data_IF_924713715414
#
_entry.id   IF_924713715414
#
_cell.length_a   1.000
_cell.length_b   1.000
_cell.length_c   1.000
_cell.angle_alpha   90.00
_cell.angle_beta   90.00
_cell.angle_gamma   90.00
#
_symmetry.space_group_name_H-M   'P 1'
#
loop_
_entity.id
_entity.type
_entity.pdbx_description
1 polymer ?
#
# COMPACT_ATOMS: atom_id res chain seq x y z
N UNK A 1 17.29 6.53 39.92
CA UNK A 1 16.75 5.21 38.74
C UNK A 1 17.52 5.75 37.51
N UNK A 2 18.18 4.97 37.15
CA UNK A 2 19.63 5.15 36.37
C UNK A 2 18.95 4.64 35.31
N UNK A 3 19.15 5.66 34.00
CA UNK A 3 18.47 5.41 32.50
C UNK A 3 19.76 4.70 32.00
N UNK A 4 19.61 3.49 31.39
CA UNK A 4 20.45 2.31 31.05
C UNK A 4 20.81 3.03 29.40
N UNK A 5 21.94 2.45 29.81
CA UNK A 5 22.91 2.80 28.20
C UNK A 5 22.33 2.79 27.01
N UNK A 6 22.35 3.42 25.64
CA UNK A 6 21.97 3.27 24.75
C UNK A 6 22.67 1.86 23.93
N UNK A 7 23.54 1.35 24.74
CA UNK A 7 24.35 0.25 23.71
C UNK A 7 23.18 -1.29 24.48
N UNK A 8 22.76 -1.41 25.75
CA UNK A 8 21.45 -1.92 26.25
C UNK A 8 20.55 -1.85 25.46
N UNK A 9 20.09 -0.70 25.01
CA UNK A 9 18.80 -0.89 24.44
C UNK A 9 18.84 -0.98 23.18
N UNK A 10 19.96 -1.33 22.50
CA UNK A 10 19.94 -1.93 20.56
C UNK A 10 19.88 -3.04 21.12
N UNK A 11 20.38 -3.93 22.39
CA UNK A 11 20.38 -5.34 22.81
C UNK A 11 19.19 -5.71 23.00
N UNK A 12 18.52 -5.34 23.46
CA UNK A 12 17.17 -5.12 23.76
C UNK A 12 15.72 -5.44 22.96
N UNK A 13 15.38 -7.12 22.41
CA UNK A 13 14.72 -7.08 21.27
C UNK A 13 13.22 -6.51 21.26
N UNK A 14 12.85 -6.95 23.00
CA UNK A 14 11.38 -6.52 23.04
C UNK A 14 11.08 -5.06 23.31
N UNK A 15 11.57 -4.03 23.54
CA UNK A 15 12.01 -3.04 23.37
C UNK A 15 11.89 -2.27 21.60
N UNK A 16 12.97 -2.78 21.54
CA UNK A 16 12.67 -3.12 19.69
C UNK A 16 11.14 -2.73 18.88
N UNK A 17 10.98 -4.29 19.46
CA UNK A 17 9.55 -4.50 18.79
C UNK A 17 8.62 -3.93 18.89
N UNK A 18 8.44 -3.34 20.70
CA UNK A 18 7.47 -2.43 21.05
C UNK A 18 7.22 -1.16 20.09
N UNK A 19 8.30 -0.35 19.95
CA UNK A 19 8.74 0.67 19.39
C UNK A 19 8.12 0.46 18.04
N UNK A 20 8.49 -0.76 17.16
CA UNK A 20 8.01 -1.05 16.01
C UNK A 20 6.86 -0.73 16.08
N UNK A 21 5.96 -1.69 16.93
CA UNK A 21 4.54 -1.73 16.78
C UNK A 21 3.89 -0.44 16.97
N UNK A 22 4.56 0.80 17.64
CA UNK A 22 4.39 1.93 18.23
C UNK A 22 4.11 2.99 16.92
N UNK A 23 5.37 2.81 16.21
CA UNK A 23 5.88 3.68 15.12
C UNK A 23 5.31 2.84 13.62
N UNK A 24 4.76 1.95 13.78
CA UNK A 24 3.59 1.28 12.57
C UNK A 24 2.11 1.62 12.68
N UNK A 25 2.31 2.11 11.06
CA UNK A 25 1.07 2.99 11.31
C UNK A 25 -0.06 1.65 11.35
N UNK A 26 -1.13 1.96 12.41
CA UNK A 26 -2.56 0.76 12.96
C UNK A 26 -2.59 0.52 11.89
N UNK A 27 -2.22 -0.96 11.28
CA UNK A 27 -2.50 -1.76 10.21
C UNK A 27 -3.14 -1.28 8.98
N UNK A 28 -3.07 0.21 8.52
CA UNK A 28 -4.21 0.71 7.86
C UNK A 28 -4.97 -0.21 6.98
N UNK A 29 -6.45 0.47 7.60
CA UNK A 29 -7.73 -0.40 7.42
C UNK A 29 -7.24 -1.25 5.91
N UNK A 30 -8.16 -3.00 6.86
CA UNK A 30 -8.04 -3.79 5.75
C UNK A 30 -8.21 -3.50 4.27
N UNK A 31 -6.62 -4.17 3.98
CA UNK A 31 -6.05 -3.80 2.55
C UNK A 31 -7.20 -4.25 1.65
N UNK A 32 -7.81 -3.40 1.32
CA UNK A 32 -8.86 -2.98 0.08
C UNK A 32 -8.24 -3.58 -1.15
N UNK A 33 -8.45 -5.31 -0.89
CA UNK A 33 -8.55 -6.12 -2.03
C UNK A 33 -8.25 -4.96 -3.27
N UNK A 34 -7.07 -5.05 -3.77
CA UNK A 34 -6.73 -4.06 -5.17
C UNK A 34 -7.78 -4.57 -5.88
N UNK A 35 -8.99 -3.77 -5.81
CA UNK A 35 -9.80 -4.36 -6.89
C UNK A 35 -9.84 -3.41 -8.49
N UNK A 36 -9.57 -4.32 -9.50
CA UNK A 36 -9.17 -3.55 -10.68
C UNK A 36 -10.57 -2.99 -11.06
N UNK A 37 -11.09 -1.78 -11.48
CA UNK A 37 -11.94 -1.64 -11.62
C UNK A 37 -12.48 -1.71 -13.46
N UNK A 38 -13.98 -2.20 -13.44
CA UNK A 38 -14.46 -2.69 -14.54
C UNK A 38 -14.01 -1.94 -15.50
N UNK A 39 -13.59 -2.78 -16.93
CA UNK A 39 -13.75 -1.57 -18.32
C UNK A 39 -15.01 -1.18 -18.91
N UNK A 40 -14.81 -0.05 -19.53
CA UNK A 40 -15.64 0.37 -19.48
C UNK A 40 -15.19 0.74 -21.41
N UNK A 41 -16.25 -0.38 -22.10
CA UNK A 41 -15.95 -0.73 -23.15
C UNK A 41 -16.92 -0.05 -24.33
N UNK A 42 -16.96 0.27 -25.51
CA UNK A 42 -17.77 1.02 -26.68
C UNK A 42 -17.45 0.58 -27.24
N UNK A 43 -18.54 -0.11 -28.20
CA UNK A 43 -18.16 -0.44 -29.84
C UNK A 43 -18.82 0.72 -30.40
N UNK A 44 -17.72 1.47 -31.25
CA UNK A 44 -18.27 2.33 -32.33
C UNK A 44 -18.14 1.68 -34.14
N UNK A 45 -19.32 0.90 -34.44
CA UNK A 45 -18.97 0.70 -35.90
C UNK A 45 -18.09 -0.72 -35.81
N UNK A 46 -16.97 -0.69 -36.00
CA UNK A 46 -16.09 -1.54 -36.13
C UNK A 46 -14.78 -1.43 -35.20
N UNK A 47 -14.67 0.32 -34.61
CA UNK A 47 -13.92 0.05 -33.64
C UNK A 47 -14.19 -0.18 -32.34
N UNK A 48 -13.55 -0.28 -31.44
CA UNK A 48 -13.66 -0.95 -29.73
C UNK A 48 -13.23 0.06 -28.93
N UNK A 49 -13.27 1.16 -28.42
CA UNK A 49 -12.82 2.27 -27.66
C UNK A 49 -12.86 1.89 -26.15
N UNK A 50 -12.11 1.87 -25.42
CA UNK A 50 -11.90 1.92 -23.89
C UNK A 50 -11.94 3.11 -23.20
N UNK A 51 -12.82 3.22 -22.37
CA UNK A 51 -13.13 5.02 -21.85
C UNK A 51 -12.06 4.95 -21.17
N UNK A 52 -12.35 4.27 -20.10
CA UNK A 52 -11.10 3.87 -18.81
C UNK A 52 -9.85 3.51 -18.61
N UNK A 53 -8.99 3.47 -19.79
CA UNK A 53 -7.93 3.10 -20.18
C UNK A 53 -7.28 3.54 -19.12
N UNK A 54 -6.68 4.89 -19.18
CA UNK A 54 -5.72 5.73 -17.45
C UNK A 54 -5.94 5.09 -16.64
N UNK A 55 -7.38 5.18 -16.16
CA UNK A 55 -7.43 4.81 -14.72
C UNK A 55 -6.48 3.36 -14.46
N UNK A 56 -7.15 2.30 -15.79
CA UNK A 56 -6.76 0.68 -15.81
C UNK A 56 -4.50 1.10 -15.34
N UNK A 57 -4.59 1.86 -16.16
CA UNK A 57 -2.83 1.69 -16.10
C UNK A 57 -2.61 2.49 -14.44
N UNK A 58 -3.18 3.16 -14.13
CA UNK A 58 -2.94 3.86 -12.46
C UNK A 58 -2.57 2.91 -11.81
N UNK A 59 -3.92 2.18 -11.77
CA UNK A 59 -4.42 1.10 -10.84
C UNK A 59 -2.94 -0.01 -11.12
N UNK A 60 -2.32 -0.39 -12.22
CA UNK A 60 -1.61 -1.66 -12.52
C UNK A 60 -0.17 -1.37 -12.16
N UNK A 61 -0.06 0.14 -12.24
CA UNK A 61 1.16 1.55 -12.13
C UNK A 61 1.82 0.92 -13.15
N UNK A 62 1.26 1.17 -14.51
CA UNK A 62 2.07 1.06 -15.83
C UNK A 62 1.43 2.69 -16.83
N UNK A 63 2.50 2.50 -17.33
CA UNK A 63 2.41 3.90 -18.33
C UNK A 63 1.10 3.26 -19.28
N UNK A 64 0.52 4.77 -19.61
CA UNK A 64 -0.77 4.71 -20.36
C UNK A 64 -0.45 4.86 -21.66
#
# INVERSE_FOLDING_TARGET
MVKPSNVELLYNYDKLLERLYEKLPTRGARASRFELPRMVVERVGGKTIIRNFRQLCDVVRREP
#
